data_IF_171295070772
#
_entry.id   IF_171295070772
#
_cell.length_a   1.000
_cell.length_b   1.000
_cell.length_c   1.000
_cell.angle_alpha   90.00
_cell.angle_beta   90.00
_cell.angle_gamma   90.00
#
_symmetry.space_group_name_H-M   'P 1'
#
loop_
_entity.id
_entity.type
_entity.pdbx_description
1 polymer ?
#
# COMPACT_ATOMS: atom_id res chain seq x y z
N UNK A 1 -37.55 20.63 -6.20
CA UNK A 1 -36.93 19.34 -5.54
C UNK A 1 -35.45 18.70 -6.23
N UNK A 2 -35.11 19.26 -7.15
CA UNK A 2 -33.61 18.77 -7.67
C UNK A 2 -32.50 19.37 -6.85
N UNK A 3 -32.54 20.39 -5.97
CA UNK A 3 -31.29 20.83 -5.07
C UNK A 3 -31.13 20.31 -3.89
N UNK A 4 -31.95 19.92 -3.21
CA UNK A 4 -31.35 18.92 -1.82
C UNK A 4 -31.22 17.52 -2.67
N UNK A 5 -31.50 17.47 -3.93
CA UNK A 5 -31.05 15.86 -4.12
C UNK A 5 -29.60 16.09 -4.60
N UNK A 6 -29.10 17.27 -5.22
CA UNK A 6 -27.67 16.96 -5.74
C UNK A 6 -27.07 17.29 -4.61
N UNK A 7 -27.25 17.91 -3.32
CA UNK A 7 -26.68 18.46 -1.85
C UNK A 7 -26.18 17.07 -1.41
N UNK A 8 -27.19 16.23 -1.44
CA UNK A 8 -27.02 14.66 -0.72
C UNK A 8 -25.65 13.57 -1.94
N UNK A 9 -25.84 13.70 -2.95
CA UNK A 9 -25.19 13.31 -3.64
C UNK A 9 -23.67 13.79 -3.60
N UNK A 10 -23.72 14.99 -3.72
CA UNK A 10 -21.98 15.48 -3.19
C UNK A 10 -21.68 15.35 -1.92
N UNK A 11 -22.19 14.96 -1.01
CA UNK A 11 -21.92 14.98 0.14
C UNK A 11 -21.45 12.99 0.15
N UNK A 12 -22.12 12.32 -0.20
CA UNK A 12 -22.16 11.02 -0.89
C UNK A 12 -20.46 11.02 -1.73
N UNK A 13 -20.57 11.56 -1.92
CA UNK A 13 -18.94 11.69 -3.46
C UNK A 13 -18.13 12.34 -2.34
N UNK A 14 -17.81 13.04 -1.22
CA UNK A 14 -17.12 13.56 -0.50
C UNK A 14 -16.38 12.70 0.77
N UNK A 15 -17.57 11.51 0.91
CA UNK A 15 -17.42 10.22 1.71
C UNK A 15 -16.99 9.25 1.15
N UNK A 16 -16.35 9.61 -0.24
CA UNK A 16 -15.59 8.62 -0.91
C UNK A 16 -13.69 8.35 -0.92
N UNK A 17 -13.53 9.33 -0.30
CA UNK A 17 -12.26 9.94 0.45
C UNK A 17 -11.90 8.94 1.67
N UNK A 18 -12.95 8.61 2.47
CA UNK A 18 -12.84 8.11 4.00
C UNK A 18 -13.31 6.60 3.21
N UNK A 19 -13.80 6.11 2.46
CA UNK A 19 -14.20 4.72 1.88
C UNK A 19 -12.59 4.24 1.49
N UNK A 20 -12.05 5.27 0.30
CA UNK A 20 -10.85 4.70 -0.36
C UNK A 20 -9.79 4.87 0.79
N UNK A 21 -9.51 5.49 2.15
CA UNK A 21 -8.81 6.13 3.06
C UNK A 21 -8.92 4.35 3.52
N UNK A 22 -10.14 3.74 4.25
CA UNK A 22 -10.48 2.72 4.82
C UNK A 22 -10.34 1.52 4.21
N UNK A 23 -10.13 1.54 3.45
CA UNK A 23 -9.39 0.33 1.85
C UNK A 23 -7.70 0.28 2.38
N UNK A 24 -7.59 1.94 1.91
CA UNK A 24 -5.97 1.41 1.60
C UNK A 24 -4.89 1.97 2.44
N UNK A 25 -5.45 2.16 3.69
CA UNK A 25 -4.75 2.07 5.29
C UNK A 25 -4.50 1.02 5.69
N UNK A 26 -5.74 -0.38 5.75
CA UNK A 26 -4.71 -1.58 6.41
C UNK A 26 -4.14 -2.25 4.86
N UNK A 27 -3.63 -1.53 3.92
CA UNK A 27 -2.50 -2.19 3.03
C UNK A 27 -1.75 -1.86 3.12
N UNK A 28 -1.37 -0.53 3.33
CA UNK A 28 -0.19 0.31 4.21
C UNK A 28 0.34 -0.40 5.14
N UNK A 29 -0.88 -0.68 6.51
CA UNK A 29 -0.33 -1.50 8.18
C UNK A 29 -0.10 -3.06 7.83
N UNK A 30 -0.80 -3.17 6.75
CA UNK A 30 -0.28 -4.66 6.74
C UNK A 30 0.91 -5.25 6.08
N UNK A 31 1.49 -4.52 4.92
CA UNK A 31 2.36 -4.54 4.76
C UNK A 31 3.67 -4.45 5.77
N UNK A 32 3.36 -3.11 6.67
CA UNK A 32 4.62 -2.90 7.23
C UNK A 32 4.58 -3.95 8.29
N UNK A 33 3.09 -4.59 8.70
CA UNK A 33 3.35 -5.93 10.11
C UNK A 33 4.26 -6.72 9.14
N UNK A 34 4.08 -7.02 7.96
CA UNK A 34 4.66 -8.17 7.27
C UNK A 34 5.79 -8.64 6.96
N UNK A 35 6.51 -6.38 6.89
CA UNK A 35 7.95 -6.67 6.79
C UNK A 35 8.75 -6.79 8.01
N UNK A 36 7.97 -7.14 9.48
CA UNK A 36 8.57 -7.50 10.55
C UNK A 36 8.34 -9.01 10.86
N UNK A 37 7.63 -9.68 10.25
CA UNK A 37 7.63 -10.89 10.27
C UNK A 37 9.38 -11.74 10.20
N UNK A 38 9.97 -12.15 10.88
CA UNK A 38 11.69 -12.52 10.39
C UNK A 38 11.18 -13.59 9.34
N UNK A 39 10.12 -14.32 9.40
CA UNK A 39 9.90 -15.57 7.80
C UNK A 39 9.77 -14.65 6.76
N UNK A 40 9.17 -13.66 6.44
CA UNK A 40 9.22 -12.82 5.33
C UNK A 40 10.37 -11.68 4.99
N UNK A 41 10.61 -10.96 6.04
CA UNK A 41 11.72 -10.13 5.78
C UNK A 41 12.91 -11.24 5.72
N UNK A 42 13.41 -12.33 5.94
CA UNK A 42 14.63 -12.40 5.73
C UNK A 42 14.62 -13.84 4.27
N UNK A 43 13.36 -13.92 4.06
CA UNK A 43 13.54 -14.20 2.49
C UNK A 43 13.52 -13.23 1.68
N UNK A 44 13.08 -11.85 2.05
CA UNK A 44 12.82 -10.48 1.09
C UNK A 44 14.36 -10.20 0.87
N UNK A 45 15.01 -10.07 2.32
CA UNK A 45 16.48 -9.80 2.48
C UNK A 45 17.51 -10.56 1.60
N UNK A 46 17.11 -12.09 1.55
CA UNK A 46 18.03 -12.90 0.78
C UNK A 46 17.92 -13.31 -0.81
N UNK A 47 16.62 -12.60 -1.09
CA UNK A 47 16.14 -12.10 -2.34
C UNK A 47 16.91 -11.22 -2.86
N UNK A 48 17.08 -10.22 -2.20
CA UNK A 48 18.03 -8.70 -2.38
C UNK A 48 19.15 -8.75 -2.45
N UNK A 49 19.95 -9.57 -1.30
CA UNK A 49 21.34 -10.18 -1.69
C UNK A 49 21.83 -10.92 -2.52
N UNK A 50 21.14 -11.66 -2.99
CA UNK A 50 21.27 -12.87 -3.84
C UNK A 50 21.54 -11.69 -5.56
N UNK A 51 20.30 -11.19 -5.73
CA UNK A 51 20.45 -9.78 -6.65
C UNK A 51 21.19 -8.96 -6.43
N UNK A 52 21.88 -8.15 -5.44
CA UNK A 52 22.85 -7.25 -5.12
C UNK A 52 24.22 -8.11 -5.49
N UNK A 53 24.65 -9.12 -5.43
CA UNK A 53 25.98 -10.10 -5.80
C UNK A 53 26.10 -9.67 -6.78
N UNK A 54 25.04 -10.65 -7.84
CA UNK A 54 25.20 -10.62 -8.84
C UNK A 54 25.56 -9.29 -9.95
N UNK A 55 24.55 -8.17 -9.29
CA UNK A 55 24.66 -6.48 -9.54
C UNK A 55 26.44 -6.17 -9.48
N UNK A 56 26.86 -6.47 -8.46
CA UNK A 56 28.65 -6.35 -7.75
C UNK A 56 29.29 -6.75 -8.59
N UNK A 57 28.95 -8.21 -9.85
CA UNK A 57 29.91 -9.03 -10.63
C UNK A 57 30.05 -8.28 -11.70
N UNK A 58 28.90 -7.09 -11.90
CA UNK A 58 29.14 -6.33 -13.21
C UNK A 58 30.45 -5.30 -12.86
N UNK A 59 31.49 -5.47 -13.99
CA UNK A 59 32.57 -4.21 -13.71
C UNK A 59 32.19 -3.35 -14.89
N UNK A 60 31.76 -2.46 -13.86
CA UNK A 60 31.58 -1.20 -14.11
C UNK A 60 32.42 -0.18 -14.08
#
# INVERSE_FOLDING_TARGET
MIKPMMIVLMALMLNGCVLTKVVTVPMRVGGAVVSVIPVVGNAADAAIDTTADVIDLVPL
#
